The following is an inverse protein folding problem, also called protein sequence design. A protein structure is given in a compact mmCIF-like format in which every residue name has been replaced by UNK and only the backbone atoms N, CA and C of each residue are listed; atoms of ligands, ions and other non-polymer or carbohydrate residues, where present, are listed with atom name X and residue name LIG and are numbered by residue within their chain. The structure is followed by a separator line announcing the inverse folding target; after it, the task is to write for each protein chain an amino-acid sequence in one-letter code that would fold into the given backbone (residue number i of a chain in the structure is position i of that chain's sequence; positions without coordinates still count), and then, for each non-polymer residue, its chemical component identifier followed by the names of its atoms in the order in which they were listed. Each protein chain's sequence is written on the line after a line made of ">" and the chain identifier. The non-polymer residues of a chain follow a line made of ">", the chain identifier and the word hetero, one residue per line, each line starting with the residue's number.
data_IF_876304951657
#
_entry.id   IF_876304951657
#
_cell.length_a   1.000
_cell.length_b   1.000
_cell.length_c   1.000
_cell.angle_alpha   90.00
_cell.angle_beta   90.00
_cell.angle_gamma   90.00
#
_symmetry.space_group_name_H-M   'P 1'
#
loop_
_entity.id
_entity.type
_entity.pdbx_description
1 polymer ?
#
# COMPACT_ATOMS: atom_id res chain seq x y z
N UNK A 1 11.22 -14.05 37.15
CA UNK A 1 11.46 -12.84 36.90
C UNK A 1 11.19 -13.08 35.43
N UNK A 2 10.04 -12.17 34.43
CA UNK A 2 9.83 -12.66 32.84
C UNK A 2 10.50 -11.28 32.66
N UNK A 3 11.28 -10.99 31.92
CA UNK A 3 12.07 -10.05 31.32
C UNK A 3 11.78 -9.71 29.92
N UNK A 4 10.61 -10.74 29.49
CA UNK A 4 10.29 -10.92 28.00
C UNK A 4 8.76 -9.29 27.40
N UNK A 5 8.46 -9.42 28.49
CA UNK A 5 6.97 -8.37 27.95
C UNK A 5 7.70 -6.51 27.15
N UNK A 6 9.12 -6.29 27.53
CA UNK A 6 9.04 -5.31 26.65
C UNK A 6 9.50 -4.81 25.62
N UNK A 7 10.38 -6.26 25.33
CA UNK A 7 10.48 -6.20 23.40
C UNK A 7 9.70 -6.44 22.42
N UNK A 8 8.33 -7.76 22.91
CA UNK A 8 7.49 -7.97 22.23
C UNK A 8 6.05 -6.69 22.43
N UNK A 9 6.23 -5.84 23.23
CA UNK A 9 5.06 -4.57 23.07
C UNK A 9 5.61 -3.89 22.19
N UNK A 10 6.91 -3.65 22.31
CA UNK A 10 7.63 -2.00 20.92
C UNK A 10 7.41 -3.03 19.62
N UNK A 11 7.82 -4.41 18.87
CA UNK A 11 7.60 -5.15 17.85
C UNK A 11 6.02 -4.87 17.79
N UNK A 12 4.97 -5.34 18.39
CA UNK A 12 3.65 -5.24 18.23
C UNK A 12 3.32 -3.64 18.05
N UNK A 13 3.71 -2.52 18.88
CA UNK A 13 3.47 -1.14 18.29
C UNK A 13 4.38 -0.38 17.08
N UNK A 14 5.11 -1.19 16.31
CA UNK A 14 6.03 -1.03 15.45
C UNK A 14 4.75 -1.75 14.33
N UNK A 15 4.69 -2.87 14.18
CA UNK A 15 3.44 -3.01 13.67
C UNK A 15 2.02 -2.95 13.16
N UNK A 16 2.06 -2.46 13.95
CA UNK A 16 0.26 -1.71 14.31
C UNK A 16 0.44 -0.38 14.08
N UNK A 17 2.06 0.49 14.10
CA UNK A 17 1.97 1.62 13.13
C UNK A 17 2.20 1.46 11.71
N UNK A 18 2.75 0.93 11.67
CA UNK A 18 3.31 0.00 9.87
C UNK A 18 1.35 -0.25 9.46
N UNK A 19 0.62 -0.74 9.98
CA UNK A 19 -0.68 -1.41 9.53
C UNK A 19 -1.55 -0.24 9.66
N UNK A 20 -1.85 0.66 10.57
CA UNK A 20 -2.24 2.05 9.74
C UNK A 20 -1.73 2.48 8.81
N UNK A 21 -0.61 3.53 9.16
CA UNK A 21 0.55 3.80 7.64
C UNK A 21 -0.26 3.28 6.12
N UNK A 22 -0.48 2.05 6.38
CA UNK A 22 -0.99 1.05 4.87
C UNK A 22 -2.16 1.52 4.70
N UNK A 23 -3.21 1.37 5.49
CA UNK A 23 -4.36 1.65 5.69
C UNK A 23 -4.78 3.18 4.75
N UNK A 24 -4.13 3.82 5.71
CA UNK A 24 -4.13 5.32 5.00
C UNK A 24 -3.47 5.54 3.44
N UNK A 25 -2.96 5.32 3.23
CA UNK A 25 -2.38 5.06 1.71
C UNK A 25 -3.14 3.93 1.15
N UNK A 26 -3.27 2.70 1.36
CA UNK A 26 -4.65 2.46 0.54
C UNK A 26 -6.18 3.19 0.19
N UNK A 27 -5.99 3.51 1.74
CA UNK A 27 -7.62 4.87 1.29
C UNK A 27 -7.82 5.49 0.38
N UNK A 28 -6.63 6.50 0.54
CA UNK A 28 -6.24 7.45 -0.72
C UNK A 28 -6.16 7.41 -2.23
N UNK A 29 -5.22 6.20 -2.19
CA UNK A 29 -5.27 5.02 -3.92
C UNK A 29 -6.91 5.17 -4.57
N UNK A 30 -7.41 4.27 -2.84
CA UNK A 30 -8.84 4.27 -3.42
C UNK A 30 -9.72 5.52 -4.23
N UNK A 31 -9.59 6.31 -3.67
CA UNK A 31 -10.14 7.95 -3.76
C UNK A 31 -9.75 8.39 -4.83
N UNK A 32 -8.74 8.32 -5.05
CA UNK A 32 -7.83 8.89 -6.74
C UNK A 32 -8.00 8.25 -7.66
N UNK A 33 -8.09 6.51 -7.67
CA UNK A 33 -9.44 6.12 -8.47
C UNK A 33 -10.58 6.17 -9.32
N UNK A 34 -10.89 6.56 -8.00
CA UNK A 34 -12.30 6.73 -8.02
C UNK A 34 -12.43 8.30 -8.55
N UNK A 35 -12.23 9.49 -8.73
CA UNK A 35 -11.97 11.00 -9.22
C UNK A 35 -11.67 10.74 -10.42
N UNK A 36 -10.45 9.64 -10.43
CA UNK A 36 -9.87 9.45 -12.03
C UNK A 36 -10.84 9.17 -12.98
N UNK A 37 -12.25 8.05 -12.58
CA UNK A 37 -12.96 7.65 -13.26
C UNK A 37 -13.86 8.45 -13.46
N UNK A 38 -14.09 9.01 -12.52
CA UNK A 38 -15.42 10.30 -12.61
C UNK A 38 -15.15 11.48 -13.89
N UNK A 39 -13.92 12.04 -13.75
CA UNK A 39 -13.06 12.95 -14.39
C UNK A 39 -13.14 12.43 -15.63
N UNK A 40 -12.32 11.66 -16.95
CA UNK A 40 -12.78 11.16 -17.90
C UNK A 40 -13.84 10.57 -18.60
N UNK A 41 -15.44 10.88 -17.99
CA UNK A 41 -16.55 11.04 -17.94
C UNK A 41 -16.93 13.01 -18.71
N UNK A 42 -16.22 13.34 -18.04
CA UNK A 42 -16.79 15.09 -18.46
C UNK A 42 -16.21 15.64 -19.70
N UNK A 43 -15.52 14.75 -20.64
CA UNK A 43 -15.16 15.61 -22.00
C UNK A 43 -16.17 14.71 -23.15
N UNK A 44 -16.89 13.93 -23.10
CA UNK A 44 -17.92 13.67 -23.86
C UNK A 44 -19.57 14.60 -23.42
N UNK A 45 -19.40 15.89 -24.01
CA UNK A 45 -20.51 16.27 -24.42
C UNK A 45 -20.60 16.67 -26.23
N UNK A 46 -21.52 15.59 -26.87
CA UNK A 46 -22.01 15.96 -28.37
C UNK A 46 -23.12 15.52 -28.35
N UNK A 47 -24.16 16.53 -28.44
CA UNK A 47 -25.24 16.21 -28.47
C UNK A 47 -26.34 15.38 -29.77
N UNK A 48 -27.00 14.54 -29.53
CA UNK A 48 -28.03 14.20 -30.55
C UNK A 48 -29.23 12.96 -30.10
N UNK A 49 -30.52 13.30 -29.50
CA UNK A 49 -31.39 12.44 -29.82
C UNK A 49 -31.47 11.30 -29.50
N UNK A 50 -32.56 10.97 -28.50
CA UNK A 50 -33.50 9.90 -28.47
C UNK A 50 -33.34 8.72 -29.01
N UNK A 51 -33.06 7.31 -28.04
CA UNK A 51 -34.37 6.36 -27.63
C UNK A 51 -33.75 5.94 -26.10
N UNK A 52 -35.12 5.11 -26.26
CA UNK A 52 -35.71 4.93 -24.30
C UNK A 52 -34.61 3.38 -24.87
N UNK A 53 -33.56 3.06 -23.56
CA UNK A 53 -33.48 1.92 -23.16
C UNK A 53 -32.69 2.03 -22.13
N UNK A 54 -32.98 1.50 -20.77
CA UNK A 54 -32.56 1.59 -19.90
C UNK A 54 -31.31 0.31 -19.48
N UNK A 55 -30.61 1.00 -19.81
CA UNK A 55 -28.97 0.53 -18.93
C UNK A 55 -28.78 1.12 -18.07
N UNK A 56 -28.68 0.87 -16.64
CA UNK A 56 -28.32 1.35 -16.12
C UNK A 56 -26.94 0.62 -15.55
N UNK A 57 -25.86 1.05 -16.21
CA UNK A 57 -24.30 0.85 -16.08
C UNK A 57 -24.40 1.29 -14.31
N UNK A 58 -24.70 0.41 -13.29
CA UNK A 58 -24.14 0.43 -11.81
C UNK A 58 -22.79 0.87 -12.40
N UNK A 59 -22.22 2.08 -12.09
CA UNK A 59 -20.75 2.41 -12.03
C UNK A 59 -20.39 1.38 -11.08
N UNK A 60 -19.95 0.81 -10.78
CA UNK A 60 -19.54 -0.43 -9.83
C UNK A 60 -18.13 0.69 -8.80
N UNK A 61 -18.74 1.20 -7.86
CA UNK A 61 -17.74 1.47 -7.26
C UNK A 61 -16.60 0.35 -6.75
N UNK A 62 -15.01 0.75 -6.80
CA UNK A 62 -13.71 0.20 -6.90
C UNK A 62 -14.48 -0.69 -5.05
N UNK A 63 -14.02 -1.82 -4.87
CA UNK A 63 -14.52 -2.53 -3.68
C UNK A 63 -13.96 -1.81 -2.33
N UNK A 64 -13.90 -1.60 -1.49
CA UNK A 64 -13.33 -1.41 -0.30
C UNK A 64 -11.79 -2.28 -0.01
N UNK A 65 -10.64 -2.14 0.43
CA UNK A 65 -9.50 -2.87 0.31
C UNK A 65 -9.99 -4.03 1.30
N UNK A 66 -9.76 -5.34 1.82
CA UNK A 66 -10.21 -6.26 2.25
C UNK A 66 -8.85 -5.75 3.28
N UNK A 67 -9.64 -6.00 4.74
CA UNK A 67 -8.62 -5.88 6.50
C UNK A 67 -7.59 -7.01 6.17
N UNK A 68 -7.74 -8.40 5.11
CA UNK A 68 -7.01 -9.26 5.13
C UNK A 68 -6.03 -8.96 3.94
N UNK A 69 -5.96 -8.07 3.11
CA UNK A 69 -5.25 -8.03 2.15
C UNK A 69 -4.51 -6.51 2.46
N UNK A 70 -4.68 -5.77 3.29
CA UNK A 70 -4.17 -4.59 4.06
C UNK A 70 -3.14 -5.32 5.25
N UNK A 71 -3.53 -5.86 5.59
CA UNK A 71 -2.69 -7.28 6.83
C UNK A 71 -1.75 -7.60 6.19
N UNK A 72 -1.55 -7.82 4.68
CA UNK A 72 -0.66 -8.93 3.95
C UNK A 72 0.19 -7.86 3.60
N UNK A 73 -0.11 -6.63 3.25
CA UNK A 73 0.63 -5.11 3.07
C UNK A 73 1.62 -4.81 3.94
N UNK A 74 0.89 -4.88 5.32
CA UNK A 74 1.57 -4.63 6.06
C UNK A 74 2.80 -5.24 6.75
N UNK A 75 2.74 -6.78 6.45
CA UNK A 75 3.34 -7.41 6.79
C UNK A 75 5.00 -7.74 6.19
N UNK A 76 4.42 -7.48 4.36
CA UNK A 76 5.21 -7.50 3.63
C UNK A 76 6.30 -5.90 3.97
N UNK A 77 5.63 -5.39 3.97
CA UNK A 77 6.38 -3.75 4.42
C UNK A 77 7.37 -4.14 5.70
N UNK A 78 6.69 -4.92 6.67
CA UNK A 78 7.37 -5.50 7.92
C UNK A 78 8.44 -5.84 7.72
N UNK A 79 8.24 -6.75 6.67
CA UNK A 79 9.47 -8.06 6.28
C UNK A 79 10.63 -7.07 5.41
N UNK A 80 10.05 -6.78 4.53
CA UNK A 80 11.31 -5.48 3.80
C UNK A 80 12.32 -4.82 4.72
N UNK A 81 11.55 -4.47 5.92
CA UNK A 81 12.58 -3.62 6.90
C UNK A 81 13.57 -4.37 7.57
N UNK A 82 13.22 -6.06 7.35
CA UNK A 82 14.05 -6.98 8.52
C UNK A 82 15.17 -6.98 7.49
N UNK A 83 14.91 -7.09 5.72
CA UNK A 83 15.85 -7.48 4.63
C UNK A 83 17.07 -6.14 4.64
N UNK A 84 16.71 -4.84 5.05
CA UNK A 84 17.64 -4.38 4.88
C UNK A 84 18.48 -3.87 6.22
N UNK A 85 17.98 -4.66 7.68
CA UNK A 85 18.93 -5.13 8.32
C UNK A 85 19.50 -6.28 7.93
N UNK A 86 19.27 -6.66 7.32
CA UNK A 86 20.30 -8.08 7.13
C UNK A 86 21.29 -8.05 5.96
N UNK A 87 21.09 -7.36 5.10
CA UNK A 87 21.67 -6.56 3.64
C UNK A 87 22.80 -5.52 4.28
N UNK A 88 22.72 -4.68 5.81
CA UNK A 88 23.87 -3.95 6.38
C UNK A 88 24.39 -5.12 7.08
N UNK A 89 23.80 -5.96 7.80
CA UNK A 89 25.01 -6.80 8.60
C UNK A 89 25.60 -7.74 7.88
N UNK A 90 25.20 -8.54 6.78
CA UNK A 90 25.82 -8.74 5.54
C UNK A 90 27.22 -8.13 5.28
N UNK A 91 27.32 -6.57 5.06
CA UNK A 91 28.14 -6.18 5.32
C UNK A 91 29.28 -5.49 6.45
N UNK A 92 28.79 -6.57 7.35
CA UNK A 92 29.49 -6.55 8.76
C UNK A 92 29.11 -4.67 8.81
N UNK A 93 27.76 -4.29 8.79
CA UNK A 93 27.45 -3.39 9.68
C UNK A 93 26.24 -2.72 10.48
N UNK A 94 26.22 -1.94 11.67
CA UNK A 94 25.24 -1.54 12.22
C UNK A 94 24.13 -0.65 11.77
N UNK A 95 24.86 -0.33 10.53
CA UNK A 95 23.85 1.16 10.15
C UNK A 95 23.54 0.78 8.95
N UNK A 96 22.21 0.68 8.57
CA UNK A 96 21.45 0.56 7.66
C UNK A 96 22.21 2.39 6.21
N UNK A 97 22.49 1.67 5.03
CA UNK A 97 23.26 2.57 3.99
C UNK A 97 22.25 3.06 2.86
N UNK A 98 22.68 3.62 1.85
CA UNK A 98 22.20 3.57 0.63
C UNK A 98 22.26 2.80 -0.32
N UNK A 99 23.23 1.70 -0.20
CA UNK A 99 23.47 0.79 -1.20
C UNK A 99 22.51 -0.57 -0.46
N UNK A 100 21.77 -0.83 0.77
CA UNK A 100 21.34 -1.68 1.19
C UNK A 100 19.97 -1.63 0.75
N UNK A 101 19.30 0.05 0.46
CA UNK A 101 18.18 -0.04 -0.35
C UNK A 101 18.11 -0.19 -1.46
N UNK A 102 18.92 0.37 -2.49
CA UNK A 102 19.39 0.24 -3.61
C UNK A 102 19.32 -1.91 -4.18
N UNK A 103 19.67 -2.24 -2.73
CA UNK A 103 20.25 -3.61 -3.01
C UNK A 103 19.14 -4.80 -3.13
N UNK A 104 17.67 -3.68 -2.12
CA UNK A 104 16.50 -3.80 -1.98
C UNK A 104 15.38 -3.95 -3.30
N UNK A 105 15.60 -2.92 -3.95
CA UNK A 105 15.51 -2.45 -5.17
C UNK A 105 15.80 -2.98 -6.79
N UNK A 106 16.71 -4.19 -6.25
CA UNK A 106 17.12 -4.30 -7.46
C UNK A 106 16.87 -5.37 -8.52
N UNK A 107 16.11 -5.77 -8.58
CA UNK A 107 14.93 -6.62 -9.24
C UNK A 107 13.63 -5.65 -9.73
N UNK A 108 13.70 -4.41 -9.34
CA UNK A 108 12.63 -3.68 -10.00
C UNK A 108 13.59 -2.07 -10.68
N UNK A 109 13.56 -2.11 -11.84
CA UNK A 109 14.73 -0.98 -12.05
C UNK A 109 14.16 0.06 -12.45
N UNK A 110 12.57 0.25 -12.11
CA UNK A 110 11.65 1.28 -12.54
C UNK A 110 11.59 1.81 -11.18
N UNK A 111 11.90 1.29 -10.51
CA UNK A 111 11.59 2.21 -8.75
C UNK A 111 12.45 3.38 -7.96
#
# INVERSE_FOLDING_TARGET
>A
MKLGGGLESEELRVRQSILYTVGRICDEEGLIYSQLLSSSRAHEIVPAAAQKQQHEHHVRARPPMSKEAMALLADLVYKQSEELQFFARHANRKIIKTEDVTLLARKQPNL
#
